data_IF_612373125693
#
_entry.id   IF_612373125693
#
_cell.length_a   1.000
_cell.length_b   1.000
_cell.length_c   1.000
_cell.angle_alpha   90.00
_cell.angle_beta   90.00
_cell.angle_gamma   90.00
#
_symmetry.space_group_name_H-M   'P 1'
#
loop_
_entity.id
_entity.type
_entity.pdbx_description
1 polymer ?
#
# COMPACT_ATOMS: atom_id res chain seq x y z
N UNK A 1 23.56 9.80 10.38
CA UNK A 1 23.36 9.78 8.87
C UNK A 1 23.15 11.23 8.87
N UNK A 2 23.47 11.64 7.33
CA UNK A 2 22.92 12.72 7.01
C UNK A 2 21.23 12.70 6.16
N UNK A 3 20.63 13.60 5.88
CA UNK A 3 19.54 13.72 5.38
C UNK A 3 19.67 13.76 4.02
N UNK A 4 20.89 13.86 3.28
CA UNK A 4 21.21 13.37 2.00
C UNK A 4 21.23 11.85 1.97
N UNK A 5 21.86 11.30 3.36
CA UNK A 5 22.32 9.93 3.07
C UNK A 5 20.83 9.06 3.18
N UNK A 6 19.53 9.55 3.76
CA UNK A 6 18.52 8.92 4.07
C UNK A 6 17.73 8.74 2.39
N UNK A 7 17.90 10.15 2.27
CA UNK A 7 17.33 10.51 0.85
C UNK A 7 18.05 9.49 -0.37
N UNK A 8 19.19 9.25 -0.84
CA UNK A 8 20.28 8.30 -1.56
C UNK A 8 19.57 7.07 -0.76
N UNK A 9 19.31 6.26 0.38
CA UNK A 9 19.11 5.22 0.44
C UNK A 9 17.84 4.83 0.01
N UNK A 10 16.79 5.87 -0.01
CA UNK A 10 15.09 5.63 -0.33
C UNK A 10 15.37 5.70 -1.71
N UNK A 11 16.13 6.18 -2.90
CA UNK A 11 16.11 6.81 -3.93
C UNK A 11 16.31 5.14 -4.29
N UNK A 12 17.56 4.64 -3.89
CA UNK A 12 18.30 3.65 -4.17
C UNK A 12 17.42 2.15 -4.04
N UNK A 13 16.50 1.87 -3.34
CA UNK A 13 15.50 1.29 -3.07
C UNK A 13 14.11 1.45 -3.89
N UNK A 14 14.04 2.44 -4.13
CA UNK A 14 13.05 2.86 -5.39
C UNK A 14 13.27 2.26 -6.35
N UNK A 15 14.48 2.71 -7.31
CA UNK A 15 15.18 2.08 -8.34
C UNK A 15 14.81 0.92 -8.75
N UNK A 16 15.57 0.07 -7.37
CA UNK A 16 15.92 -1.21 -7.58
C UNK A 16 14.16 -2.21 -7.34
N UNK A 17 12.70 -1.32 -6.77
CA UNK A 17 12.00 -2.14 -5.91
C UNK A 17 10.59 -1.60 -7.12
N UNK A 18 10.45 -0.33 -7.58
CA UNK A 18 9.14 0.62 -8.11
C UNK A 18 9.92 0.66 -9.83
N UNK A 19 11.37 0.50 -9.71
CA UNK A 19 11.93 0.62 -11.39
C UNK A 19 11.75 1.98 -11.64
N UNK A 20 11.66 2.76 -10.54
CA UNK A 20 11.67 4.55 -11.07
C UNK A 20 12.20 5.20 -10.05
N UNK A 21 12.57 6.74 -10.26
CA UNK A 21 13.10 7.52 -9.31
C UNK A 21 12.83 8.84 -9.74
N UNK A 22 12.40 9.91 -8.70
CA UNK A 22 12.19 11.32 -8.84
C UNK A 22 13.23 12.16 -7.99
N UNK A 23 13.95 12.78 -8.60
CA UNK A 23 14.96 13.48 -7.81
C UNK A 23 14.78 15.16 -8.76
N UNK A 24 15.05 15.95 -6.88
CA UNK A 24 14.85 17.39 -8.30
C UNK A 24 15.97 18.37 -8.01
N UNK A 25 16.09 18.79 -9.52
CA UNK A 25 17.34 19.53 -9.99
C UNK A 25 18.11 20.56 -9.16
N UNK A 26 17.25 20.94 -8.63
CA UNK A 26 17.81 21.82 -7.16
C UNK A 26 19.25 20.99 -6.58
N UNK A 27 19.01 19.62 -5.91
CA UNK A 27 19.61 19.13 -5.27
C UNK A 27 21.24 18.51 -6.45
N UNK A 28 21.53 18.92 -6.82
CA UNK A 28 22.58 18.83 -8.26
C UNK A 28 23.91 17.90 -7.45
N UNK A 29 23.68 18.23 -5.88
CA UNK A 29 25.21 17.23 -5.41
C UNK A 29 24.27 15.81 -5.54
N UNK A 30 23.33 15.59 -5.28
CA UNK A 30 22.32 13.69 -4.86
C UNK A 30 22.35 13.53 -6.13
N UNK A 31 21.57 14.48 -7.70
CA UNK A 31 21.63 13.84 -8.75
C UNK A 31 23.34 13.40 -9.16
N UNK A 32 24.39 14.47 -9.27
CA UNK A 32 25.27 13.95 -9.68
C UNK A 32 25.95 12.13 -8.86
N UNK A 33 25.69 12.54 -7.64
CA UNK A 33 26.30 11.58 -6.58
C UNK A 33 25.21 9.96 -6.94
N UNK A 34 24.19 10.26 -7.42
CA UNK A 34 23.13 9.32 -8.03
C UNK A 34 23.36 8.70 -9.53
N UNK A 35 23.49 9.35 -10.21
CA UNK A 35 24.09 8.91 -11.51
C UNK A 35 25.95 8.14 -11.41
N UNK A 36 26.52 8.48 -10.55
CA UNK A 36 27.52 7.83 -10.52
C UNK A 36 27.75 6.92 -9.76
N UNK A 37 26.69 6.64 -8.67
CA UNK A 37 26.41 5.56 -8.26
C UNK A 37 25.80 4.56 -8.84
N UNK A 38 24.85 4.60 -9.71
CA UNK A 38 24.25 3.75 -11.12
C UNK A 38 25.32 3.44 -12.12
N UNK A 39 26.18 3.59 -12.57
CA UNK A 39 26.77 3.40 -12.90
C UNK A 39 28.18 2.60 -12.66
N UNK A 40 28.44 2.97 -11.16
CA UNK A 40 29.27 1.72 -10.80
C UNK A 40 28.93 0.98 -9.65
N UNK A 41 28.01 0.79 -9.76
CA UNK A 41 27.11 -0.67 -9.22
C UNK A 41 26.31 -1.30 -10.56
N UNK A 42 26.94 -2.72 -9.94
CA UNK A 42 26.63 -4.12 -10.52
C UNK A 42 25.16 -4.45 -11.14
N UNK A 43 24.35 -4.16 -9.84
CA UNK A 43 23.06 -4.13 -9.62
C UNK A 43 22.20 -3.46 -10.89
N UNK A 44 22.69 -2.50 -11.49
CA UNK A 44 21.96 -1.50 -12.68
C UNK A 44 22.36 -1.81 -14.26
N UNK A 45 23.81 -2.55 -14.25
CA UNK A 45 24.47 -2.89 -15.61
C UNK A 45 23.22 -3.72 -16.30
N UNK A 46 22.13 -4.52 -15.64
CA UNK A 46 21.29 -5.37 -16.72
C UNK A 46 20.02 -4.44 -16.63
N UNK A 47 19.58 -3.34 -16.10
CA UNK A 47 18.85 -2.45 -16.12
C UNK A 47 18.62 -1.36 -17.92
N UNK A 48 17.95 -1.32 -18.93
CA UNK A 48 17.70 -0.05 -19.51
C UNK A 48 17.48 0.66 -18.93
N UNK A 49 18.11 2.17 -18.04
CA UNK A 49 17.43 3.19 -17.48
C UNK A 49 17.73 4.36 -18.61
N UNK A 50 16.74 5.25 -18.12
CA UNK A 50 16.11 6.44 -19.37
C UNK A 50 16.40 7.35 -18.87
N UNK A 51 16.21 8.70 -18.77
CA UNK A 51 16.33 9.65 -17.96
C UNK A 51 14.91 10.27 -18.80
N UNK A 52 14.36 11.35 -18.13
CA UNK A 52 13.41 12.27 -18.62
C UNK A 52 13.04 13.69 -18.08
N UNK A 53 13.45 14.32 -18.64
CA UNK A 53 13.50 15.55 -18.23
C UNK A 53 12.33 16.54 -17.85
N UNK A 54 11.59 16.99 -16.82
CA UNK A 54 10.25 17.71 -16.66
C UNK A 54 10.49 18.31 -15.37
N UNK A 55 10.24 19.78 -16.04
CA UNK A 55 10.58 20.94 -14.56
C UNK A 55 11.45 21.34 -14.14
N UNK A 56 11.34 21.11 -12.92
CA UNK A 56 12.21 20.85 -11.68
C UNK A 56 13.01 19.55 -11.37
N UNK A 57 12.38 18.79 -11.92
CA UNK A 57 12.57 17.20 -11.77
C UNK A 57 13.28 16.32 -13.24
N UNK A 58 13.90 15.26 -12.62
CA UNK A 58 15.11 14.26 -13.37
C UNK A 58 14.43 13.05 -13.02
N UNK A 59 13.52 12.53 -13.83
CA UNK A 59 12.80 11.03 -13.83
C UNK A 59 13.72 9.74 -14.32
N UNK A 60 14.28 9.18 -13.71
CA UNK A 60 15.62 7.87 -13.95
C UNK A 60 14.20 6.73 -13.97
N UNK A 61 14.19 6.29 -14.69
CA UNK A 61 13.56 4.48 -14.89
C UNK A 61 14.01 3.53 -15.67
N UNK A 62 13.63 2.83 -15.86
CA UNK A 62 13.99 1.26 -16.57
C UNK A 62 12.94 1.16 -17.52
N UNK A 63 13.31 1.51 -18.67
CA UNK A 63 12.58 1.86 -20.05
C UNK A 63 12.00 0.33 -20.44
N UNK A 64 12.99 -0.85 -20.37
CA UNK A 64 11.94 -1.89 -20.76
C UNK A 64 11.23 -2.51 -20.04
N UNK A 65 11.06 -2.38 -18.68
CA UNK A 65 9.74 -2.66 -17.56
C UNK A 65 8.63 -1.27 -17.68
N UNK A 66 8.59 -0.14 -17.66
CA UNK A 66 7.85 0.82 -17.36
C UNK A 66 7.55 1.64 -18.56
N UNK A 67 6.50 2.85 -18.60
CA UNK A 67 6.25 3.70 -19.32
C UNK A 67 5.53 4.65 -18.44
N UNK A 68 6.28 5.73 -18.55
CA UNK A 68 5.71 7.36 -17.68
C UNK A 68 4.93 7.77 -18.68
N UNK A 69 3.89 8.41 -17.82
CA UNK A 69 2.66 9.50 -18.18
C UNK A 69 2.55 10.14 -17.50
N UNK A 70 2.73 11.45 -18.06
CA UNK A 70 2.60 12.82 -17.11
C UNK A 70 1.42 13.55 -17.84
N UNK A 71 0.45 13.83 -16.97
CA UNK A 71 -0.42 14.46 -17.27
C UNK A 71 -0.57 16.26 -16.18
N UNK A 72 -0.73 16.76 -17.38
CA UNK A 72 -1.21 18.52 -16.96
C UNK A 72 -2.93 18.70 -17.51
N UNK A 73 -3.65 18.05 -18.09
CA UNK A 73 -4.68 18.08 -17.97
C UNK A 73 -5.52 17.21 -17.72
N UNK A 74 -6.70 17.43 -17.16
CA UNK A 74 -7.77 16.62 -16.62
C UNK A 74 -9.01 16.12 -17.12
N UNK A 75 -8.94 16.46 -18.26
CA UNK A 75 -9.79 16.56 -19.49
C UNK A 75 -9.50 14.58 -20.16
N UNK A 76 -8.18 14.74 -20.40
CA UNK A 76 -7.35 14.27 -21.27
C UNK A 76 -7.12 12.69 -20.39
N UNK A 77 -6.59 13.11 -19.14
CA UNK A 77 -6.35 11.61 -18.20
C UNK A 77 -8.09 11.29 -17.80
N UNK A 78 -8.65 11.74 -17.51
CA UNK A 78 -9.85 11.44 -17.43
C UNK A 78 -10.33 10.78 -18.47
N UNK A 79 -10.50 10.67 -19.98
CA UNK A 79 -10.47 9.99 -21.20
C UNK A 79 -9.84 8.86 -21.12
N UNK A 80 -8.04 8.63 -20.82
CA UNK A 80 -7.62 7.49 -20.36
C UNK A 80 -8.38 6.69 -19.18
N UNK A 81 -8.26 6.98 -17.98
CA UNK A 81 -8.97 6.55 -17.34
C UNK A 81 -10.48 5.36 -17.44
N UNK A 82 -11.40 6.31 -17.95
CA UNK A 82 -12.57 6.13 -18.26
C UNK A 82 -12.11 4.39 -19.63
N UNK A 83 -11.66 4.68 -20.42
CA UNK A 83 -11.29 3.51 -21.46
C UNK A 83 -10.51 2.43 -20.60
N UNK A 84 -9.72 2.64 -19.75
CA UNK A 84 -8.81 1.88 -18.83
C UNK A 84 -9.93 0.74 -18.11
N UNK A 85 -10.85 1.77 -17.44
CA UNK A 85 -11.68 1.08 -16.20
C UNK A 85 -13.30 0.16 -17.43
N UNK A 86 -13.69 0.52 -18.13
CA UNK A 86 -14.50 -0.04 -19.33
C UNK A 86 -13.68 -1.18 -19.68
N UNK A 87 -12.36 -1.31 -19.68
CA UNK A 87 -11.55 -2.51 -20.57
C UNK A 87 -11.41 -3.58 -19.33
N UNK A 88 -11.18 -2.93 -17.88
CA UNK A 88 -11.32 -3.69 -17.09
C UNK A 88 -11.68 -3.58 -16.10
N UNK A 89 -12.56 -3.94 -15.10
CA UNK A 89 -13.79 -3.77 -14.11
C UNK A 89 -13.48 -4.41 -12.52
N UNK A 90 -11.73 -4.32 -12.50
CA UNK A 90 -11.08 -5.30 -11.83
C UNK A 90 -9.80 -4.52 -11.15
N UNK A 91 -10.00 -3.25 -11.32
CA UNK A 91 -8.96 -1.96 -11.05
C UNK A 91 -9.42 -1.33 -9.83
N UNK A 92 -7.96 -1.20 -9.07
CA UNK A 92 -8.48 -0.30 -7.36
C UNK A 92 -7.15 0.83 -7.81
N UNK A 93 -7.40 1.95 -7.09
CA UNK A 93 -6.57 3.23 -7.18
C UNK A 93 -6.29 3.58 -5.80
N UNK A 94 -4.82 4.41 -6.25
CA UNK A 94 -4.37 4.66 -5.11
C UNK A 94 -3.54 6.41 -5.41
N UNK A 95 -3.38 7.14 -4.75
CA UNK A 95 -3.62 8.78 -4.88
C UNK A 95 -2.52 8.66 -4.14
N UNK A 96 -0.87 9.15 -4.30
CA UNK A 96 0.16 10.04 -3.91
C UNK A 96 0.49 11.46 -4.15
N UNK A 97 -0.19 11.99 -3.09
CA UNK A 97 0.42 13.66 -3.20
C UNK A 97 1.77 13.64 -4.03
N UNK A 98 2.58 13.16 -3.26
CA UNK A 98 4.20 13.53 -3.73
C UNK A 98 4.56 11.64 -4.20
N UNK A 99 4.90 11.56 -5.47
CA UNK A 99 5.18 10.88 -6.48
C UNK A 99 6.60 9.86 -5.81
N UNK A 100 7.59 10.56 -5.04
CA UNK A 100 8.70 10.11 -3.83
C UNK A 100 7.98 9.09 -2.79
N UNK A 101 6.66 8.87 -2.22
CA UNK A 101 6.06 8.12 -1.24
C UNK A 101 6.40 6.74 -1.79
N UNK A 102 6.90 6.17 -1.03
CA UNK A 102 7.30 4.47 -1.42
C UNK A 102 5.62 3.67 -0.55
N UNK A 103 5.40 2.98 -1.53
CA UNK A 103 4.36 2.50 -1.82
C UNK A 103 4.05 0.87 -0.79
N UNK A 104 4.40 1.63 0.28
CA UNK A 104 4.17 0.57 1.59
C UNK A 104 2.97 1.46 2.62
N UNK A 105 2.36 0.38 3.54
CA UNK A 105 1.80 0.80 4.97
C UNK A 105 2.40 1.90 5.53
N UNK A 106 1.42 2.89 6.60
CA UNK A 106 2.29 3.99 7.41
C UNK A 106 2.73 3.23 8.47
N UNK A 107 2.63 2.01 8.90
CA UNK A 107 3.47 1.35 10.13
C UNK A 107 5.01 1.00 9.56
N UNK A 108 5.19 0.46 8.30
CA UNK A 108 6.64 0.61 7.67
C UNK A 108 7.13 1.64 7.10
N UNK A 109 7.05 2.96 7.12
CA UNK A 109 7.71 3.98 7.22
C UNK A 109 8.85 4.34 8.01
N UNK A 110 8.70 3.98 9.29
CA UNK A 110 9.33 4.47 10.63
C UNK A 110 9.67 3.07 11.24
N UNK A 111 10.40 3.20 11.67
CA UNK A 111 11.04 1.92 12.37
C UNK A 111 10.32 1.30 13.87
N UNK A 112 10.62 2.79 14.42
CA UNK A 112 9.80 3.08 15.90
C UNK A 112 8.61 2.91 16.08
N UNK A 113 7.92 3.00 14.86
CA UNK A 113 6.42 2.29 14.88
C UNK A 113 6.07 0.65 14.46
N UNK A 114 7.01 0.09 13.82
CA UNK A 114 7.05 -1.11 13.86
C UNK A 114 7.57 -1.59 15.06
N UNK A 115 8.38 -1.53 15.41
CA UNK A 115 9.07 -2.09 16.76
C UNK A 115 7.93 -1.62 17.81
N UNK A 116 6.86 -0.72 17.71
CA UNK A 116 6.06 -0.67 19.23
C UNK A 116 4.60 -0.49 18.76
N UNK A 117 4.43 -1.28 17.87
CA UNK A 117 3.04 -1.60 17.08
C UNK A 117 2.20 -2.26 18.07
N UNK A 118 2.12 -2.59 18.74
CA UNK A 118 1.33 -3.49 19.45
C UNK A 118 0.86 -2.54 20.90
N UNK A 119 1.98 -1.85 21.55
CA UNK A 119 1.93 -0.40 22.32
C UNK A 119 1.42 0.49 21.72
N UNK A 120 1.45 1.13 20.63
CA UNK A 120 0.57 2.07 19.69
C UNK A 120 -0.68 1.69 19.83
N UNK A 121 -0.85 0.50 19.44
CA UNK A 121 -2.52 -0.24 18.64
C UNK A 121 -3.69 -0.40 20.33
N UNK A 122 -2.70 -1.02 21.91
CA UNK A 122 -3.68 -0.88 22.83
C UNK A 122 -3.64 0.50 23.13
N UNK A 123 -2.45 1.34 23.24
CA UNK A 123 -2.91 2.64 24.09
C UNK A 123 -3.89 3.79 23.07
N UNK A 124 -3.62 3.36 21.78
CA UNK A 124 -5.28 3.77 21.06
C UNK A 124 -6.75 3.94 21.93
N UNK A 125 -6.38 2.50 21.68
CA UNK A 125 -7.59 1.71 22.38
C UNK A 125 -8.07 2.45 23.92
N UNK A 126 -7.02 2.18 25.09
CA UNK A 126 -6.95 2.49 25.96
C UNK A 126 -7.65 4.09 25.90
N UNK A 127 -6.90 4.45 25.31
CA UNK A 127 -7.41 6.49 25.44
C UNK A 127 -8.52 6.78 24.77
N UNK A 128 -9.02 6.10 23.99
CA UNK A 128 -10.52 6.31 23.49
C UNK A 128 -11.14 4.95 23.13
N UNK A 129 -11.58 4.43 24.30
CA UNK A 129 -12.50 2.96 24.30
C UNK A 129 -13.71 3.48 23.22
N UNK A 130 -14.79 4.30 24.12
CA UNK A 130 -15.65 4.67 22.94
C UNK A 130 -15.92 4.48 21.56
N UNK A 131 -14.65 4.80 20.68
CA UNK A 131 -14.35 4.99 19.60
C UNK A 131 -14.36 3.44 19.65
N UNK A 132 -14.24 1.99 19.49
CA UNK A 132 -14.20 1.14 19.50
C UNK A 132 -15.52 0.63 20.00
N UNK A 133 -16.35 0.98 20.43
CA UNK A 133 -17.78 -0.22 21.23
C UNK A 133 -18.37 -1.04 20.11
N UNK A 134 -17.74 -0.85 18.82
CA UNK A 134 -18.66 -1.33 17.68
C UNK A 134 -17.50 -2.16 16.79
N UNK A 135 -16.06 -2.47 17.88
CA UNK A 135 -14.87 -3.03 16.92
C UNK A 135 -15.26 -4.44 17.61
N UNK A 136 -15.62 -5.53 16.58
CA UNK A 136 -15.06 -7.18 16.86
C UNK A 136 -14.46 -7.77 16.63
N UNK A 137 -13.42 -7.59 15.60
CA UNK A 137 -12.72 -8.06 14.93
C UNK A 137 -11.28 -7.02 15.12
N UNK A 138 -10.03 -7.89 14.94
CA UNK A 138 -8.84 -6.67 14.78
C UNK A 138 -8.99 -6.13 13.93
N UNK A 139 -9.22 -6.21 12.73
CA UNK A 139 -9.59 -5.65 11.48
C UNK A 139 -10.37 -4.43 11.50
N UNK A 140 -11.29 -4.19 12.58
CA UNK A 140 -12.35 -3.09 12.73
C UNK A 140 -11.68 -2.41 13.47
N UNK A 141 -10.53 -2.40 14.74
CA UNK A 141 -10.14 -1.89 15.38
C UNK A 141 -8.82 -1.06 14.45
N UNK A 142 -8.16 -1.77 13.45
CA UNK A 142 -7.11 -0.94 12.41
C UNK A 142 -7.27 -0.26 11.59
N UNK A 143 -8.53 -0.53 10.89
CA UNK A 143 -9.46 0.32 10.17
C UNK A 143 -10.16 2.10 11.03
N UNK A 144 -10.22 1.62 12.21
CA UNK A 144 -11.08 2.83 13.05
C UNK A 144 -9.32 4.05 13.34
N UNK A 145 -8.66 2.95 13.71
CA UNK A 145 -6.90 3.66 13.75
C UNK A 145 -6.77 4.33 12.56
N UNK A 146 -6.41 3.37 11.54
CA UNK A 146 -6.42 4.28 10.01
C UNK A 146 -7.22 5.65 10.13
N UNK A 147 -8.64 5.31 10.44
CA UNK A 147 -9.31 6.57 10.43
C UNK A 147 -9.25 7.66 10.52
N UNK A 148 -8.32 7.49 12.01
CA UNK A 148 -7.49 8.89 12.67
C UNK A 148 -6.58 9.31 12.02
N UNK A 149 -5.83 8.65 11.46
CA UNK A 149 -4.62 8.93 10.71
C UNK A 149 -3.67 8.19 11.17
N UNK A 150 -4.00 6.90 12.45
CA UNK A 150 -3.32 6.23 13.23
C UNK A 150 -2.15 5.39 12.03
N UNK A 151 -0.70 5.11 12.24
CA UNK A 151 0.00 4.33 11.93
C UNK A 151 0.01 2.66 12.06
N UNK A 152 -0.88 1.91 10.46
CA UNK A 152 -1.22 0.50 10.42
C UNK A 152 -0.10 -0.25 9.69
N UNK A 153 -0.90 -1.69 9.69
CA UNK A 153 -0.62 -2.06 8.48
C UNK A 153 -1.32 -2.41 7.40
N UNK A 154 -2.29 -1.49 7.38
CA UNK A 154 -3.25 -1.18 6.56
C UNK A 154 -3.03 -0.37 5.61
N UNK A 155 -3.53 -0.11 4.23
CA UNK A 155 -2.98 0.89 3.18
C UNK A 155 -4.30 1.03 2.43
N UNK A 156 -5.09 1.71 2.21
CA UNK A 156 -6.14 2.07 1.68
C UNK A 156 -6.13 2.44 0.26
N UNK A 157 -7.24 1.54 -0.19
CA UNK A 157 -7.50 1.70 -1.68
C UNK A 157 -8.75 2.34 -2.28
N UNK A 158 -9.02 2.80 -3.48
CA UNK A 158 -10.35 3.08 -4.05
C UNK A 158 -10.35 2.22 -5.26
N UNK A 159 -12.11 1.88 -5.01
CA UNK A 159 -12.52 1.21 -6.66
C UNK A 159 -12.98 2.82 -7.70
N UNK A 160 -13.14 4.18 -6.88
CA UNK A 160 -13.28 5.27 -7.48
C UNK A 160 -11.73 6.21 -8.05
N UNK A 161 -11.74 5.97 -9.06
CA UNK A 161 -9.94 6.71 -9.86
C UNK A 161 -10.22 8.18 -9.56
N UNK A 162 -11.44 8.89 -9.23
CA UNK A 162 -11.41 10.41 -8.92
C UNK A 162 -11.22 10.10 -7.48
N UNK A 163 -11.39 9.74 -6.39
CA UNK A 163 -10.93 9.76 -5.02
C UNK A 163 -9.32 9.67 -5.49
N UNK A 164 -8.86 8.60 -5.93
CA UNK A 164 -7.43 8.14 -6.11
C UNK A 164 -6.57 9.64 -6.55
N UNK A 165 -7.46 10.41 -7.38
CA UNK A 165 -6.95 11.92 -8.23
C UNK A 165 -6.76 12.49 -6.98
N UNK A 166 -7.79 12.66 -6.47
CA UNK A 166 -7.77 13.69 -5.52
C UNK A 166 -6.91 13.32 -4.37
N UNK A 167 -6.56 12.11 -3.89
CA UNK A 167 -5.21 12.10 -3.11
C UNK A 167 -3.96 12.35 -3.50
N UNK A 168 -4.21 12.21 -5.11
CA UNK A 168 -2.66 12.67 -5.78
C UNK A 168 -2.17 14.28 -5.95
N UNK A 169 -3.57 14.97 -5.88
CA UNK A 169 -3.27 16.42 -6.11
C UNK A 169 -3.70 17.02 -4.74
N UNK A 170 -4.46 16.98 -3.78
CA UNK A 170 -4.57 17.79 -2.33
C UNK A 170 -3.70 18.17 -1.60
N UNK A 171 -2.48 17.58 -2.00
CA UNK A 171 -1.44 18.00 -1.16
C UNK A 171 0.14 18.18 -1.77
N UNK A 172 0.89 19.00 -1.39
CA UNK A 172 2.31 18.84 -2.04
C UNK A 172 2.62 19.32 -3.38
N UNK A 173 1.94 20.29 -3.48
CA UNK A 173 1.43 21.54 -4.78
C UNK A 173 3.47 21.60 -5.30
N UNK A 174 4.01 21.34 -4.80
CA UNK A 174 5.52 22.12 -5.54
C UNK A 174 6.21 20.57 -6.12
N UNK A 175 5.61 19.34 -5.88
CA UNK A 175 6.09 18.22 -6.28
C UNK A 175 4.84 17.62 -7.10
N UNK A 176 5.28 16.41 -7.59
CA UNK A 176 4.65 15.89 -8.75
C UNK A 176 3.86 14.82 -8.05
N UNK A 177 2.29 15.09 -8.25
CA UNK A 177 1.76 13.59 -7.99
C UNK A 177 1.92 12.07 -8.58
N UNK A 178 1.21 11.00 -7.65
CA UNK A 178 1.46 10.07 -8.71
C UNK A 178 -0.29 9.22 -8.59
N UNK A 179 -0.81 9.01 -9.87
CA UNK A 179 -1.75 8.08 -10.04
C UNK A 179 -1.58 6.30 -9.65
N UNK A 180 -1.42 6.19 -8.49
CA UNK A 180 -1.41 4.20 -8.61
C UNK A 180 -2.34 3.49 -9.07
N UNK A 181 -2.68 2.59 -9.62
CA UNK A 181 -3.24 1.75 -10.86
C UNK A 181 -2.93 0.67 -10.09
N UNK A 182 -3.44 -0.63 -9.56
CA UNK A 182 -3.16 -2.26 -9.72
C UNK A 182 -4.25 -2.78 -10.38
N UNK A 183 -4.43 -3.76 -10.77
CA UNK A 183 -4.95 -4.68 -11.67
C UNK A 183 -5.42 -6.20 -10.84
N UNK A 184 -5.99 -6.43 -10.26
CA UNK A 184 -6.54 -7.57 -9.70
C UNK A 184 -6.68 -8.74 -10.31
N UNK A 185 -6.93 -8.82 -11.79
CA UNK A 185 -7.00 -10.00 -12.18
C UNK A 185 -5.74 -10.71 -12.72
N UNK A 186 -4.18 -9.84 -12.23
CA UNK A 186 -2.81 -10.56 -12.25
C UNK A 186 -3.66 -11.73 -11.32
N UNK A 187 -4.23 -11.53 -9.53
CA UNK A 187 -4.48 -12.60 -9.21
C UNK A 187 -4.99 -13.65 -9.97
N UNK A 188 -6.03 -13.67 -10.38
CA UNK A 188 -6.95 -14.06 -10.92
C UNK A 188 -5.70 -14.98 -12.16
N UNK A 189 -5.48 -14.86 -13.06
CA UNK A 189 -4.45 -15.28 -14.09
C UNK A 189 -3.08 -16.33 -13.62
N UNK A 190 -2.44 -15.90 -12.29
CA UNK A 190 -1.99 -16.66 -11.25
C UNK A 190 -2.19 -17.96 -10.84
N UNK A 191 -3.57 -17.78 -10.66
CA UNK A 191 -4.25 -18.85 -10.09
C UNK A 191 -4.41 -19.74 -10.94
N UNK A 192 -4.91 -19.18 -12.51
CA UNK A 192 -5.17 -20.08 -13.54
C UNK A 192 -4.05 -20.63 -13.82
N UNK A 193 -2.74 -20.14 -13.67
CA UNK A 193 -1.43 -20.63 -14.45
C UNK A 193 -0.82 -22.05 -13.34
N UNK A 194 -0.73 -21.31 -11.76
CA UNK A 194 -0.11 -22.06 -10.92
C UNK A 194 -1.23 -23.03 -10.31
N UNK A 195 -2.66 -23.01 -10.63
CA UNK A 195 -3.77 -23.48 -9.53
C UNK A 195 -3.94 -23.87 -8.09
N UNK A 196 -4.10 -24.79 -7.83
CA UNK A 196 -4.46 -25.09 -6.03
C UNK A 196 -3.41 -24.36 -5.26
N UNK A 197 -1.99 -24.50 -5.77
CA UNK A 197 -0.63 -24.23 -5.44
C UNK A 197 -0.68 -22.48 -4.86
N UNK A 198 -1.04 -21.88 -5.50
CA UNK A 198 -1.54 -20.50 -6.11
C UNK A 198 -2.25 -19.73 -4.74
N UNK A 199 -1.62 -19.09 -3.75
CA UNK A 199 -2.46 -18.44 -2.70
C UNK A 199 -2.91 -17.00 -3.11
N UNK A 200 -4.12 -17.32 -3.61
CA UNK A 200 -5.37 -16.17 -3.92
C UNK A 200 -4.97 -14.88 -3.03
N UNK A 201 -4.47 -13.53 -3.37
CA UNK A 201 -4.04 -12.92 -3.08
C UNK A 201 -5.25 -11.35 -2.77
N UNK A 202 -6.38 -12.00 -3.41
CA UNK A 202 -7.57 -11.31 -3.50
C UNK A 202 -8.48 -11.75 -2.00
N UNK A 203 -8.87 -11.12 -1.29
CA UNK A 203 -9.67 -11.79 -0.10
C UNK A 203 -10.54 -10.98 0.14
N UNK A 204 -11.52 -11.84 0.78
CA UNK A 204 -12.80 -11.09 1.52
C UNK A 204 -12.40 -10.42 2.71
N UNK A 205 -13.41 -9.56 2.70
CA UNK A 205 -12.79 -9.20 4.57
C UNK A 205 -12.88 -10.10 5.94
N UNK A 206 -14.33 -11.10 5.08
CA UNK A 206 -14.15 -12.30 6.57
C UNK A 206 -13.69 -13.20 6.59
N UNK A 207 -12.17 -13.37 5.59
CA UNK A 207 -11.05 -14.64 5.18
C UNK A 207 -10.58 -13.73 6.56
N UNK A 208 -10.04 -15.39 6.94
CA UNK A 208 -8.89 -15.64 8.15
C UNK A 208 -7.58 -15.64 7.88
N UNK A 209 -7.03 -15.30 6.57
CA UNK A 209 -6.25 -14.91 6.10
C UNK A 209 -5.91 -12.99 6.59
N UNK A 210 -7.17 -12.73 6.48
CA UNK A 210 -7.36 -10.97 6.76
C UNK A 210 -6.74 -11.01 8.37
N UNK A 211 -7.70 -11.57 9.30
CA UNK A 211 -7.87 -11.47 10.52
C UNK A 211 -6.64 -11.83 11.51
N UNK A 212 -6.06 -12.92 10.49
CA UNK A 212 -4.74 -13.21 11.15
C UNK A 212 -3.36 -12.16 10.83
N UNK A 213 -3.56 -11.66 9.80
CA UNK A 213 -2.78 -10.34 10.00
C UNK A 213 -2.88 -9.32 10.27
N UNK A 214 -4.22 -9.07 10.21
CA UNK A 214 -4.52 -7.95 11.46
C UNK A 214 -4.54 -8.44 13.20
N UNK A 215 -4.68 -9.03 13.26
CA UNK A 215 -4.25 -9.54 14.87
C UNK A 215 -2.55 -9.62 15.41
N UNK A 216 -1.67 -9.62 14.08
CA UNK A 216 -0.37 -9.51 14.14
C UNK A 216 -0.39 -8.18 14.90
N UNK A 217 -1.00 -7.11 15.29
CA UNK A 217 -1.01 -5.65 15.79
C UNK A 217 -0.77 -5.89 17.05
N UNK A 218 -1.77 -6.73 17.90
CA UNK A 218 -1.76 -7.36 19.46
C UNK A 218 -0.66 -7.90 19.90
N UNK A 219 0.50 -8.64 18.89
CA UNK A 219 1.28 -9.46 19.18
C UNK A 219 2.98 -8.37 19.71
N UNK A 220 3.28 -8.60 20.66
CA UNK A 220 4.75 -7.89 20.42
C UNK A 220 5.88 -7.90 19.45
N UNK A 221 6.95 -6.97 19.41
CA UNK A 221 7.96 -7.16 18.24
C UNK A 221 8.44 -8.33 18.09
N UNK A 222 9.19 -8.67 19.49
CA UNK A 222 9.89 -9.63 19.46
C UNK A 222 9.23 -11.15 18.89
N UNK A 223 8.17 -11.37 19.53
CA UNK A 223 7.31 -12.16 19.43
C UNK A 223 6.78 -12.41 17.56
N UNK A 224 6.39 -11.42 17.11
CA UNK A 224 6.40 -11.04 15.66
C UNK A 224 7.84 -11.35 14.89
N UNK A 225 9.02 -11.18 15.34
CA UNK A 225 10.06 -11.49 14.50
C UNK A 225 10.44 -12.87 15.06
N UNK A 226 10.34 -13.83 16.05
CA UNK A 226 10.03 -15.01 16.11
C UNK A 226 9.49 -16.19 14.75
N UNK A 227 7.96 -15.50 14.90
CA UNK A 227 7.20 -15.57 13.68
C UNK A 227 7.18 -15.55 12.71
N UNK A 228 7.52 -14.56 11.91
CA UNK A 228 8.25 -14.32 10.84
C UNK A 228 9.64 -15.33 10.28
N UNK A 229 10.97 -15.65 11.13
CA UNK A 229 11.67 -16.59 11.15
C UNK A 229 11.38 -17.77 11.27
N UNK A 230 10.41 -18.46 11.90
CA UNK A 230 9.83 -19.92 11.73
C UNK A 230 9.10 -19.96 10.59
N UNK A 231 8.20 -19.05 10.01
CA UNK A 231 7.35 -18.83 8.68
C UNK A 231 8.06 -19.09 7.30
N UNK A 232 9.17 -18.27 7.85
CA UNK A 232 10.04 -18.49 6.58
C UNK A 232 10.92 -19.93 5.89
N UNK A 233 11.58 -20.44 7.55
CA UNK A 233 12.17 -21.73 7.51
C UNK A 233 11.01 -22.81 7.35
N UNK A 234 9.58 -22.68 7.77
CA UNK A 234 8.37 -24.06 7.64
C UNK A 234 8.09 -23.41 5.60
N UNK A 235 7.87 -22.19 5.47
CA UNK A 235 7.47 -22.22 4.25
C UNK A 235 8.50 -22.68 2.85
N UNK A 236 9.59 -22.43 2.95
CA UNK A 236 10.60 -23.37 2.35
C UNK A 236 10.93 -24.94 2.45
N UNK A 237 10.38 -25.36 3.41
CA UNK A 237 10.25 -26.72 3.19
C UNK A 237 8.97 -27.19 2.90
N UNK A 238 7.70 -26.64 2.85
CA UNK A 238 6.37 -26.91 2.01
C UNK A 238 6.82 -26.33 0.23
N UNK A 239 7.53 -25.44 0.17
CA UNK A 239 7.90 -25.45 -1.66
C UNK A 239 8.63 -26.68 -1.73
N UNK A 240 9.85 -26.91 -0.78
CA UNK A 240 10.92 -28.06 -1.39
C UNK A 240 10.01 -29.23 -1.02
N UNK A 241 9.30 -29.49 -0.61
CA UNK A 241 8.47 -31.17 -0.41
C UNK A 241 6.72 -30.92 -0.34
N UNK A 242 6.07 -30.33 -1.33
CA UNK A 242 4.79 -30.49 -1.35
C UNK A 242 4.25 -31.64 -0.64
N UNK A 243 4.46 -32.74 -0.59
CA UNK A 243 3.81 -33.76 0.18
C UNK A 243 3.37 -33.84 1.74
N UNK A 244 4.56 -33.16 1.89
CA UNK A 244 5.01 -32.87 3.91
C UNK A 244 4.27 -31.85 3.91
N UNK A 245 3.43 -30.99 3.05
CA UNK A 245 2.46 -29.43 3.50
C UNK A 245 1.83 -28.79 4.49
N UNK A 246 0.84 -30.30 4.73
CA UNK A 246 0.07 -30.45 6.06
C UNK A 246 0.96 -30.84 7.44
N UNK A 247 2.07 -31.61 7.25
CA UNK A 247 2.61 -31.99 8.54
C UNK A 247 3.94 -30.32 9.24
N UNK A 248 4.30 -29.66 7.47
CA UNK A 248 5.17 -28.58 8.14
C UNK A 248 3.65 -27.79 8.75
N UNK A 249 2.65 -27.37 8.05
CA UNK A 249 1.81 -26.54 8.75
C UNK A 249 1.34 -26.95 10.36
N UNK A 250 1.50 -28.17 10.57
CA UNK A 250 1.21 -28.47 11.47
C UNK A 250 2.53 -28.24 12.80
N UNK A 251 3.34 -28.62 12.78
CA UNK A 251 4.67 -28.08 13.11
C UNK A 251 5.18 -26.40 13.37
N UNK A 252 4.40 -26.05 12.54
CA UNK A 252 4.61 -24.11 12.50
C UNK A 252 3.61 -24.08 13.76
N UNK A 253 2.59 -24.45 13.97
CA UNK A 253 1.31 -23.87 14.61
C UNK A 253 1.73 -24.54 16.34
N UNK A 254 2.72 -25.18 16.22
CA UNK A 254 3.12 -25.70 17.50
C UNK A 254 4.42 -24.80 17.90
N UNK A 255 4.65 -23.85 17.83
CA UNK A 255 5.60 -22.97 18.28
C UNK A 255 4.79 -21.92 19.14
N UNK A 256 5.63 -21.85 20.58
CA UNK A 256 4.78 -20.74 21.33
C UNK A 256 3.86 -19.38 20.69
N UNK A 257 5.10 -19.04 19.75
CA UNK A 257 4.17 -17.34 19.70
C UNK A 257 3.44 -17.66 18.29
N UNK A 258 3.04 -18.88 17.42
CA UNK A 258 2.63 -18.99 16.60
C UNK A 258 1.04 -19.60 17.19
N UNK A 259 1.44 -20.16 18.48
CA UNK A 259 0.30 -20.53 19.21
C UNK A 259 -0.87 -19.49 20.15
N UNK A 260 0.36 -18.43 20.63
CA UNK A 260 -0.11 -16.81 20.68
C UNK A 260 -1.04 -16.57 19.75
N UNK A 261 -0.77 -16.26 18.67
CA UNK A 261 -1.28 -15.59 17.09
C UNK A 261 -2.69 -16.27 17.28
N UNK A 262 -2.41 -17.72 17.25
CA UNK A 262 -3.46 -18.64 17.24
C UNK A 262 -4.74 -18.48 18.10
N UNK A 263 -4.06 -17.91 19.28
CA UNK A 263 -4.83 -17.65 20.53
C UNK A 263 -5.70 -15.87 20.44
N UNK A 264 -5.05 -15.16 19.68
CA UNK A 264 -5.50 -14.13 19.65
C UNK A 264 -6.48 -13.92 18.44
N UNK A 265 -6.38 -14.71 17.34
CA UNK A 265 -7.44 -14.91 16.44
C UNK A 265 -8.69 -15.26 16.80
N UNK A 266 -8.24 -16.63 17.64
CA UNK A 266 -9.64 -17.38 18.47
C UNK A 266 -10.67 -16.54 19.24
N UNK A 267 -9.74 -15.65 20.16
CA UNK A 267 -10.81 -14.70 20.81
C UNK A 267 -11.43 -14.32 20.29
N UNK A 268 -11.77 -13.72 18.81
CA UNK A 268 -12.16 -12.69 18.07
C UNK A 268 -13.21 -13.30 17.48
N UNK A 269 -12.68 -14.96 16.99
CA UNK A 269 -13.61 -15.56 15.87
C UNK A 269 -14.08 -17.01 16.38
N UNK A 270 -15.01 -17.05 17.08
CA UNK A 270 -15.23 -18.17 17.55
C UNK A 270 -15.14 -19.49 16.77
N UNK A 271 -15.15 -19.39 15.55
CA UNK A 271 -15.25 -20.38 14.75
C UNK A 271 -13.64 -20.58 14.08
N UNK A 272 -12.83 -19.78 14.65
CA UNK A 272 -11.44 -20.44 13.49
C UNK A 272 -11.15 -21.70 13.82
N UNK A 273 -10.75 -22.11 12.88
CA UNK A 273 -9.79 -23.31 13.03
C UNK A 273 -8.37 -22.49 13.46
N UNK A 274 -7.91 -23.46 14.36
CA UNK A 274 -5.98 -22.94 15.32
C UNK A 274 -5.22 -23.80 13.94
N UNK A 275 -5.25 -23.55 12.85
CA UNK A 275 -4.13 -23.42 12.16
C UNK A 275 -3.99 -22.68 10.56
N UNK A 276 -3.03 -22.06 11.10
CA UNK A 276 -1.96 -21.19 10.13
C UNK A 276 -1.32 -21.42 9.22
N UNK A 277 -1.22 -21.59 8.23
CA UNK A 277 -0.53 -21.52 6.81
C UNK A 277 0.65 -20.28 7.08
N UNK A 278 1.85 -20.94 7.34
CA UNK A 278 3.10 -19.83 7.11
C UNK A 278 3.35 -18.67 6.41
N UNK A 279 2.88 -19.65 5.10
CA UNK A 279 2.86 -18.16 3.51
C UNK A 279 2.01 -17.32 3.63
N UNK A 280 1.18 -17.31 4.64
CA UNK A 280 -0.24 -16.49 4.69
C UNK A 280 0.46 -15.36 5.54
N UNK A 281 1.62 -15.47 6.25
CA UNK A 281 2.10 -14.01 6.66
C UNK A 281 3.18 -13.57 6.34
N UNK A 282 3.98 -13.94 5.00
CA UNK A 282 4.79 -13.53 4.31
C UNK A 282 4.43 -13.05 2.95
N UNK A 283 3.41 -12.79 3.25
CA UNK A 283 2.33 -11.45 1.68
C UNK A 283 1.87 -10.75 2.56
N UNK A 284 1.21 -10.05 0.88
CA UNK A 284 0.19 -9.09 1.02
C UNK A 284 -0.78 -9.01 0.69
N UNK A 285 -2.28 -8.74 0.89
CA UNK A 285 -3.58 -8.64 0.57
C UNK A 285 -4.30 -8.31 0.50
N UNK A 286 -4.88 -7.91 -0.72
CA UNK A 286 -6.12 -6.92 -1.12
C UNK A 286 -7.25 -7.81 -0.77
N UNK A 287 -7.89 -6.84 0.36
CA UNK A 287 -9.65 -7.07 0.90
C UNK A 287 -10.20 -5.92 0.18
N UNK A 288 -11.20 -7.01 -0.48
CA UNK A 288 -12.28 -6.14 -1.37
C UNK A 288 -13.08 -5.60 -0.05
N UNK A 289 -14.24 -4.58 -0.34
CA UNK A 289 -15.07 -4.35 0.72
C UNK A 289 -16.92 -4.81 1.03
N UNK A 290 -16.92 -4.38 2.07
CA UNK A 290 -18.42 -4.75 2.88
C UNK A 290 -18.50 -2.84 3.73
N UNK A 291 -19.75 -2.36 3.07
CA UNK A 291 -19.98 -1.09 3.59
C UNK A 291 -20.38 -1.09 4.91
N UNK A 292 -19.32 -0.98 6.05
CA UNK A 292 -19.79 -0.96 7.73
C UNK A 292 -19.52 0.62 7.72
N UNK A 293 -19.10 1.50 7.36
CA UNK A 293 -18.67 2.87 7.51
C UNK A 293 -18.99 4.18 6.80
N UNK A 294 -19.82 4.91 6.66
CA UNK A 294 -19.67 6.09 6.17
C UNK A 294 -18.63 6.44 4.98
N UNK A 295 -17.23 6.42 5.87
CA UNK A 295 -15.68 6.65 5.12
C UNK A 295 -15.61 5.67 4.05
N UNK A 296 -15.64 4.59 4.28
CA UNK A 296 -15.46 3.67 3.45
C UNK A 296 -16.60 3.35 2.26
N UNK A 297 -17.76 3.65 2.31
CA UNK A 297 -18.61 4.03 1.93
C UNK A 297 -18.66 5.05 0.83
N UNK A 298 -18.54 6.21 1.31
CA UNK A 298 -17.87 7.42 0.40
C UNK A 298 -16.51 7.38 -0.45
N UNK A 299 -15.59 6.54 0.28
CA UNK A 299 -14.58 5.95 -0.80
C UNK A 299 -14.55 4.91 -1.58
N UNK A 300 -15.93 4.36 -1.55
CA UNK A 300 -15.25 2.90 -2.37
C UNK A 300 -14.49 2.11 -2.26
N UNK A 301 -14.03 2.20 -0.39
CA UNK A 301 -12.74 1.44 0.09
C UNK A 301 -12.28 0.87 -0.20
N UNK A 302 -11.69 -0.17 -0.51
CA UNK A 302 -11.13 -1.37 -0.78
C UNK A 302 -9.48 -1.24 1.11
N UNK A 303 -8.65 -2.08 0.43
CA UNK A 303 -7.13 -2.19 1.12
C UNK A 303 -6.48 -3.06 1.00
N UNK A 304 -5.20 -2.92 1.19
CA UNK A 304 -4.41 -3.66 1.36
C UNK A 304 -3.56 -4.20 2.87
N UNK A 305 -3.39 -5.32 3.42
CA UNK A 305 -2.94 -5.79 4.35
C UNK A 305 -1.39 -5.99 4.12
N UNK A 306 -0.51 -6.22 4.89
CA UNK A 306 1.03 -6.88 4.95
C UNK A 306 0.97 -7.93 5.91
N UNK A 307 1.36 -9.33 5.93
CA UNK A 307 2.19 -9.61 7.05
C UNK A 307 3.81 -9.16 7.42
N UNK A 308 4.37 -10.10 8.14
CA UNK A 308 5.52 -10.10 8.47
C UNK A 308 6.41 -10.22 7.22
N UNK A 309 6.74 -8.74 6.85
CA UNK A 309 8.09 -8.72 5.56
C UNK A 309 8.83 -7.75 5.83
N UNK A 310 10.00 -7.31 5.84
CA UNK A 310 10.45 -6.29 5.30
C UNK A 310 9.85 -4.94 3.99
N UNK A 311 10.23 -4.01 4.88
CA UNK A 311 9.66 -3.01 3.73
C UNK A 311 9.76 -3.10 2.21
N UNK A 312 10.76 -3.04 2.08
CA UNK A 312 11.67 -3.62 0.28
C UNK A 312 10.98 -4.99 -0.46
N UNK A 313 10.19 -6.03 0.40
CA UNK A 313 9.50 -7.28 -0.22
C UNK A 313 7.87 -6.61 -0.32
N UNK A 314 7.61 -6.15 0.68
CA UNK A 314 6.32 -5.37 0.72
C UNK A 314 6.24 -4.43 -0.65
N UNK A 315 7.19 -3.38 -1.10
CA UNK A 315 7.15 -2.58 -1.98
C UNK A 315 7.29 -3.30 -3.52
N UNK A 316 7.94 -4.76 -3.83
CA UNK A 316 8.56 -5.57 -4.47
C UNK A 316 7.22 -6.66 -4.91
N UNK A 317 5.98 -7.00 -3.89
CA UNK A 317 5.12 -7.89 -4.14
C UNK A 317 4.27 -6.76 -4.29
N UNK A 318 3.42 -5.31 -4.13
CA UNK A 318 2.51 -4.85 -4.52
C UNK A 318 2.59 -3.94 -6.19
N UNK A 319 3.97 -3.96 -6.32
CA UNK A 319 4.64 -3.74 -7.32
C UNK A 319 4.46 -4.44 -9.09
N UNK A 320 4.36 -5.69 -8.42
CA UNK A 320 3.80 -6.75 -9.13
C UNK A 320 2.38 -6.63 -9.69
N UNK A 321 1.53 -6.13 -9.04
CA UNK A 321 -0.16 -5.81 -9.51
C UNK A 321 -0.15 -4.72 -10.01
N UNK A 322 0.87 -3.30 -9.90
CA UNK A 322 0.78 -2.38 -10.66
C UNK A 322 0.05 -2.60 -12.03
N UNK A 323 -1.13 -2.00 -12.75
CA UNK A 323 -1.23 -2.27 -14.25
C UNK A 323 -0.28 -1.88 -15.16
N UNK A 324 -0.32 -2.75 -15.94
CA UNK A 324 0.31 -3.22 -17.49
C UNK A 324 -0.36 -3.14 -18.45
N UNK A 325 0.44 -2.04 -19.67
CA UNK A 325 0.07 -1.90 -20.66
C UNK A 325 1.30 -2.71 -21.37
N UNK A 326 1.05 -3.38 -22.45
CA UNK A 326 2.07 -3.96 -23.64
C UNK A 326 3.08 -4.22 -23.00
N UNK A 327 2.95 -5.01 -21.94
CA UNK A 327 3.73 -5.54 -20.78
C UNK A 327 4.51 -4.65 -19.96
N UNK A 328 4.23 -3.35 -20.22
CA UNK A 328 5.17 -2.55 -19.35
C UNK A 328 4.31 -2.03 -18.26
N UNK A 329 5.18 -1.73 -17.24
CA UNK A 329 3.97 -0.89 -15.88
C UNK A 329 3.74 0.32 -16.26
N UNK A 330 2.69 1.16 -16.10
CA UNK A 330 1.88 2.22 -16.51
C UNK A 330 2.46 3.42 -15.26
N UNK A 331 3.04 4.01 -15.30
CA UNK A 331 3.55 5.22 -14.09
C UNK A 331 2.58 6.55 -14.57
N UNK A 332 1.75 6.97 -13.84
CA UNK A 332 0.87 8.26 -14.20
C UNK A 332 1.33 8.82 -13.12
N UNK A 333 1.70 10.15 -13.69
CA UNK A 333 2.48 11.18 -13.02
C UNK A 333 1.54 12.32 -13.23
N UNK A 334 1.19 13.22 -12.00
CA UNK A 334 0.24 14.59 -11.92
C UNK A 334 0.98 15.60 -11.88
N UNK A 335 0.90 16.23 -12.80
CA UNK A 335 1.89 17.76 -13.18
C UNK A 335 1.92 18.62 -11.84
N UNK A 336 2.56 19.40 -10.72
CA UNK A 336 2.62 19.86 -9.96
C UNK A 336 2.02 21.07 -10.61
N UNK A 337 2.01 21.82 -11.48
CA UNK A 337 1.21 22.53 -11.78
C UNK A 337 -0.36 22.60 -12.20
N UNK A 338 -0.65 21.15 -12.53
CA UNK A 338 -2.08 21.13 -12.90
C UNK A 338 -2.84 20.86 -11.63
N UNK A 339 -1.83 20.39 -10.64
CA UNK A 339 -2.71 20.15 -9.41
C UNK A 339 -4.08 21.02 -8.75
N UNK A 340 -4.18 21.59 -8.72
CA UNK A 340 -4.89 23.10 -8.26
C UNK A 340 -6.02 23.03 -9.30
N UNK A 341 -6.17 23.09 -10.58
CA UNK A 341 -7.04 23.11 -11.75
C UNK A 341 -7.32 21.79 -11.49
N UNK A 342 -7.03 20.62 -11.75
CA UNK A 342 -7.74 19.34 -11.16
C UNK A 342 -8.52 18.97 -10.24
N UNK A 343 -8.39 19.77 -8.81
CA UNK A 343 -8.84 19.71 -7.52
C UNK A 343 -9.76 20.60 -7.52
N UNK A 344 -9.81 21.34 -8.48
CA UNK A 344 -11.03 22.87 -9.08
C UNK A 344 -12.06 21.49 -9.74
N UNK A 345 -11.92 21.24 -10.62
CA UNK A 345 -12.93 20.14 -11.58
C UNK A 345 -13.38 18.68 -10.38
N UNK A 346 -12.50 18.19 -9.68
CA UNK A 346 -13.14 17.34 -8.57
C UNK A 346 -14.00 17.96 -7.35
N UNK A 347 -14.14 19.25 -7.10
CA UNK A 347 -14.78 20.04 -5.99
C UNK A 347 -16.30 20.64 -6.83
N UNK A 348 -15.94 20.45 -8.36
CA UNK A 348 -17.21 20.54 -9.58
C UNK A 348 -18.08 19.07 -9.08
N UNK A 349 -17.39 18.07 -9.43
CA UNK A 349 -17.63 16.58 -8.98
C UNK A 349 -18.29 16.19 -7.67
N UNK A 350 -17.93 17.16 -6.88
CA UNK A 350 -18.38 16.90 -5.63
C UNK A 350 -17.33 15.97 -4.66
N UNK A 351 -16.09 16.20 -5.19
CA UNK A 351 -15.04 15.60 -4.59
C UNK A 351 -14.34 16.08 -3.99
N UNK A 352 -14.23 16.15 -2.43
CA UNK A 352 -13.83 17.28 -1.77
C UNK A 352 -13.36 16.51 -0.10
N UNK A 353 -12.75 17.61 0.43
CA UNK A 353 -12.08 16.92 2.04
C UNK A 353 -13.43 16.49 2.58
N UNK A 354 -14.50 17.16 2.71
CA UNK A 354 -15.61 16.93 3.45
C UNK A 354 -16.64 15.60 3.05
N UNK A 355 -16.31 15.11 1.66
CA UNK A 355 -17.36 14.42 1.27
C UNK A 355 -16.37 12.82 0.91
N UNK A 356 -15.02 12.85 1.52
CA UNK A 356 -14.55 11.71 1.25
C UNK A 356 -14.18 11.53 2.99
N UNK A 357 -14.01 12.64 4.06
CA UNK A 357 -13.78 12.29 5.28
C UNK A 357 -14.78 13.14 6.22
N UNK A 358 -16.47 12.38 6.07
CA UNK A 358 -17.46 13.28 6.79
C UNK A 358 -17.37 13.38 8.15
N UNK A 359 -16.80 14.42 8.55
CA UNK A 359 -16.19 14.49 10.34
C UNK A 359 -17.15 16.26 10.53
N UNK A 360 -18.09 16.32 11.29
CA UNK A 360 -18.35 17.28 11.69
C UNK A 360 -17.15 18.59 11.54
N UNK A 361 -16.19 18.34 12.17
CA UNK A 361 -15.10 19.62 11.63
C UNK A 361 -15.14 20.03 10.31
N UNK A 362 -14.94 18.63 9.62
CA UNK A 362 -14.23 18.82 7.98
C UNK A 362 -15.64 19.55 7.43
N UNK A 363 -17.02 19.41 7.57
CA UNK A 363 -18.27 19.81 7.04
C UNK A 363 -17.99 21.60 7.84
N UNK A 364 -17.76 21.75 8.50
CA UNK A 364 -18.14 23.07 9.58
C UNK A 364 -16.72 23.87 9.02
N UNK A 365 -15.21 23.48 9.03
CA UNK A 365 -13.77 23.97 8.10
C UNK A 365 -14.53 24.81 6.34
N UNK A 366 -15.50 23.70 5.62
CA UNK A 366 -15.86 24.19 4.65
C UNK A 366 -16.97 24.95 4.67
N UNK A 367 -18.23 25.04 5.06
CA UNK A 367 -18.82 26.14 5.04
C UNK A 367 -18.48 27.50 5.90
N UNK A 368 -17.50 27.58 6.53
CA UNK A 368 -17.20 28.68 6.89
C UNK A 368 -16.60 29.40 5.57
N UNK A 369 -15.86 28.14 4.33
CA UNK A 369 -14.56 28.60 3.33
C UNK A 369 -15.69 29.25 2.62
N UNK A 370 -16.94 29.01 2.42
CA UNK A 370 -17.82 29.32 1.38
C UNK A 370 -18.73 30.72 1.58
N UNK A 371 -18.34 31.35 3.16
CA UNK A 371 -18.90 33.06 3.61
C UNK A 371 -17.94 33.45 4.02
N UNK A 372 -16.72 33.13 3.12
CA UNK A 372 -15.08 34.40 3.50
C UNK A 372 -15.16 33.96 1.84
N UNK A 373 -15.51 34.18 0.93
CA UNK A 373 -15.28 34.22 -0.44
C UNK A 373 -15.97 35.67 -0.91
#
# INVERSE_FOLDING_TARGET
>A
MTDVDKELITLKQKLIYEEYVLINKRNKYLLKYFRKFIKNNQCFKNMKLSEINYGEHVIIYNKIKITIEIYNDFMKLLGQLFKLQMRNNNLTYRGHANANYQLVSSLLREEENLQNEDKIYFDIIKAFPEKFSNARYHLDYLKTIQHYNGKTRIMDLTTNFLIALYFATSSNNEVLGELIIFDKNIDKHLLEKFGPRYIKKVKRLNSDTIEILASLAALDYESKESIEAHAHSSSTFIDSNPINEFQYIEIFNEYENVQRLVHEVGQVRLNFLPKIDPRHLLDVYFSDSTFDNERITNQAGEFIIHGLLPKNKVMKKLNKYRYKAEGKKRIILIDNKAKNDMLEHLQILNIKESTIYPSLENTIKEIYKNYQS
#
